data_IF_632033019584
#
_entry.id   IF_632033019584
#
_cell.length_a   1.000
_cell.length_b   1.000
_cell.length_c   1.000
_cell.angle_alpha   90.00
_cell.angle_beta   90.00
_cell.angle_gamma   90.00
#
_symmetry.space_group_name_H-M   'P 1'
#
loop_
_entity.id
_entity.type
_entity.pdbx_description
1 polymer ?
#
# COMPACT_ATOMS: atom_id res chain seq x y z
N UNK A 1 -19.05 0.31 -31.75
CA UNK A 1 -18.10 0.96 -30.74
C UNK A 1 -19.09 1.06 -29.70
N UNK A 2 -19.76 -0.03 -28.69
CA UNK A 2 -20.68 -0.64 -27.81
C UNK A 2 -19.99 1.24 -26.73
N UNK A 3 -21.49 1.56 -26.27
CA UNK A 3 -21.62 2.99 -25.68
C UNK A 3 -21.25 1.97 -24.05
N UNK A 4 -21.23 1.12 -23.56
CA UNK A 4 -20.61 0.13 -22.79
C UNK A 4 -19.57 0.05 -22.40
N UNK A 5 -18.51 -0.08 -23.46
CA UNK A 5 -17.10 0.13 -23.39
C UNK A 5 -16.36 1.62 -22.42
N UNK A 6 -17.01 2.60 -23.16
CA UNK A 6 -17.03 3.76 -23.32
C UNK A 6 -17.48 4.10 -21.44
N UNK A 7 -18.34 3.56 -21.13
CA UNK A 7 -18.80 3.86 -19.84
C UNK A 7 -17.98 2.96 -18.45
N UNK A 8 -17.08 2.20 -19.29
CA UNK A 8 -16.39 1.75 -18.30
C UNK A 8 -14.93 1.92 -18.35
N UNK A 9 -14.51 2.76 -19.17
CA UNK A 9 -13.46 3.36 -19.05
C UNK A 9 -13.59 4.62 -18.69
N UNK A 10 -14.56 5.11 -18.20
CA UNK A 10 -14.74 6.35 -17.42
C UNK A 10 -14.74 6.12 -16.19
N UNK A 11 -15.53 4.96 -15.95
CA UNK A 11 -15.87 4.41 -14.19
C UNK A 11 -14.82 3.98 -13.57
N UNK A 12 -13.65 3.51 -14.75
CA UNK A 12 -12.16 3.25 -14.27
C UNK A 12 -11.39 4.45 -13.85
N UNK A 13 -11.47 5.25 -14.22
CA UNK A 13 -10.90 6.45 -14.79
C UNK A 13 -11.10 7.21 -13.54
N UNK A 14 -12.49 7.59 -13.11
CA UNK A 14 -12.78 7.76 -11.63
C UNK A 14 -12.51 7.44 -10.37
N UNK A 15 -13.01 5.85 -10.40
CA UNK A 15 -12.75 5.28 -9.18
C UNK A 15 -10.99 5.12 -9.08
N UNK A 16 -9.69 5.06 -9.87
CA UNK A 16 -8.35 5.14 -10.19
C UNK A 16 -8.17 6.42 -9.78
N UNK A 17 -9.04 7.86 -10.00
CA UNK A 17 -8.68 8.93 -9.76
C UNK A 17 -9.05 9.11 -8.24
N UNK A 18 -9.64 8.74 -7.81
CA UNK A 18 -10.28 8.59 -6.46
C UNK A 18 -9.48 7.86 -5.41
N UNK A 19 -9.33 6.47 -5.74
CA UNK A 19 -7.99 5.35 -5.32
C UNK A 19 -6.62 6.78 -5.28
N UNK A 20 -6.33 7.26 -5.91
CA UNK A 20 -5.20 7.78 -6.22
C UNK A 20 -4.63 8.76 -5.35
N UNK A 21 -6.21 9.71 -5.05
CA UNK A 21 -6.16 10.81 -4.48
C UNK A 21 -5.84 10.26 -3.34
N UNK A 22 -6.49 9.20 -2.70
CA UNK A 22 -7.11 8.98 -1.65
C UNK A 22 -5.63 8.30 -0.59
N UNK A 23 -4.69 7.81 -1.38
CA UNK A 23 -3.96 6.99 -1.27
C UNK A 23 -4.13 5.95 -0.23
N UNK A 24 -5.08 5.73 0.40
CA UNK A 24 -5.32 4.35 0.68
C UNK A 24 -5.36 3.27 -0.22
N UNK A 25 -4.92 2.67 -0.23
CA UNK A 25 -4.01 1.52 -1.16
C UNK A 25 -5.42 0.48 -1.38
N UNK A 26 -5.43 0.17 -2.87
CA UNK A 26 -7.00 -0.51 -3.19
C UNK A 26 -7.43 -1.76 -2.51
N UNK A 27 -6.28 -2.40 -2.22
CA UNK A 27 -6.44 -3.79 -1.27
C UNK A 27 -7.65 -3.41 0.08
N UNK A 28 -7.37 -2.37 0.61
CA UNK A 28 -8.62 -2.73 2.02
C UNK A 28 -10.05 -2.07 1.44
N UNK A 29 -10.36 -1.14 0.01
CA UNK A 29 -11.65 -1.17 -0.23
C UNK A 29 -12.08 -2.57 -1.45
N UNK A 30 -11.00 -3.01 -2.19
CA UNK A 30 -11.57 -3.49 -3.31
C UNK A 30 -11.28 -5.26 -3.15
N UNK A 31 -10.67 -5.46 -2.49
CA UNK A 31 -10.76 -6.73 -2.17
C UNK A 31 -11.82 -7.58 -1.12
N UNK A 32 -12.77 -6.50 -0.53
CA UNK A 32 -13.55 -7.02 0.16
C UNK A 32 -14.80 -7.10 -0.61
N UNK A 33 -14.87 -5.95 -1.51
CA UNK A 33 -15.86 -5.66 -2.97
C UNK A 33 -15.83 -7.00 -3.26
N UNK A 34 -14.68 -7.47 -3.99
CA UNK A 34 -14.27 -8.42 -5.24
C UNK A 34 -14.67 -9.97 -4.36
N UNK A 35 -14.33 -10.16 -3.00
CA UNK A 35 -15.32 -11.26 -2.01
C UNK A 35 -16.35 -11.54 -1.71
N UNK A 36 -17.04 -10.09 -1.69
CA UNK A 36 -18.71 -10.33 -1.87
C UNK A 36 -18.98 -10.94 -3.56
N UNK A 37 -18.70 -10.41 -4.63
CA UNK A 37 -18.47 -11.18 -6.14
C UNK A 37 -18.30 -12.96 -6.08
N UNK A 38 -17.84 -13.68 -4.80
CA UNK A 38 -17.79 -14.85 -5.16
C UNK A 38 -16.53 -15.38 -5.67
N UNK A 39 -15.42 -14.37 -6.22
CA UNK A 39 -14.01 -14.85 -6.69
C UNK A 39 -13.50 -15.74 -6.02
N UNK A 40 -12.23 -16.19 -6.01
CA UNK A 40 -10.57 -16.72 -5.44
C UNK A 40 -10.41 -15.55 -4.81
N UNK A 41 -10.71 -15.67 -3.55
CA UNK A 41 -9.46 -14.94 -2.53
C UNK A 41 -8.29 -14.11 -3.13
N UNK A 42 -7.47 -15.72 -3.70
CA UNK A 42 -5.95 -15.79 -3.78
C UNK A 42 -5.78 -14.61 -5.10
N UNK A 43 -6.70 -15.12 -6.28
CA UNK A 43 -6.40 -14.18 -7.48
C UNK A 43 -7.09 -13.01 -7.19
N UNK A 44 -8.00 -12.48 -6.49
CA UNK A 44 -8.71 -11.29 -6.18
C UNK A 44 -7.62 -10.24 -5.30
N UNK A 45 -6.89 -10.51 -4.33
CA UNK A 45 -5.65 -9.98 -3.65
C UNK A 45 -4.66 -9.50 -4.48
N UNK A 46 -4.40 -10.77 -5.02
CA UNK A 46 -3.16 -10.58 -6.56
C UNK A 46 -2.98 -9.64 -7.26
N UNK A 47 -4.52 -9.64 -8.18
CA UNK A 47 -4.99 -8.64 -8.79
C UNK A 47 -5.07 -7.26 -8.73
N UNK A 48 -5.50 -6.85 -7.33
CA UNK A 48 -5.59 -5.63 -6.66
C UNK A 48 -4.39 -5.24 -6.40
N UNK A 49 -3.23 -6.06 -5.61
CA UNK A 49 -1.84 -5.42 -5.77
C UNK A 49 -0.80 -5.24 -6.85
N UNK A 50 -0.76 -6.19 -8.03
CA UNK A 50 -0.61 -5.15 -8.98
C UNK A 50 -1.30 -4.05 -9.54
N UNK A 51 -2.59 -3.93 -9.31
CA UNK A 51 -2.70 -2.58 -9.48
C UNK A 51 -2.80 -1.44 -9.01
N UNK A 52 -2.66 -1.76 -7.64
CA UNK A 52 -2.02 -1.23 -6.58
C UNK A 52 -0.75 -0.40 -6.96
N UNK A 53 0.47 -1.50 -7.59
CA UNK A 53 1.76 -1.00 -7.84
C UNK A 53 2.01 -0.61 -8.78
N UNK A 54 0.77 -0.50 -10.01
CA UNK A 54 1.37 0.52 -11.27
C UNK A 54 0.69 1.92 -11.09
N UNK A 55 -0.33 1.75 -10.19
CA UNK A 55 -1.07 3.14 -9.76
C UNK A 55 0.26 4.00 -9.05
N UNK A 56 0.62 3.50 -8.00
CA UNK A 56 1.92 4.18 -7.18
C UNK A 56 2.55 4.13 -7.75
N UNK A 57 2.96 3.33 -8.76
CA UNK A 57 4.27 3.77 -9.25
C UNK A 57 4.51 5.12 -10.50
N UNK A 58 3.12 5.14 -10.79
CA UNK A 58 3.31 6.17 -11.33
C UNK A 58 3.43 7.60 -10.25
N UNK A 59 1.92 7.56 -9.10
CA UNK A 59 1.92 8.81 -8.21
C UNK A 59 3.84 9.12 -8.19
N UNK A 60 4.40 7.77 -7.22
CA UNK A 60 6.06 7.81 -7.31
C UNK A 60 6.71 9.05 -8.20
N UNK A 61 6.75 8.41 -9.69
CA UNK A 61 7.35 9.33 -10.83
C UNK A 61 6.90 10.91 -10.17
N UNK A 62 5.74 11.51 -10.02
CA UNK A 62 5.26 13.05 -9.83
C UNK A 62 6.20 13.20 -8.34
N UNK A 63 5.92 12.68 -7.72
CA UNK A 63 6.35 13.12 -6.13
C UNK A 63 7.91 13.12 -6.01
N UNK A 64 8.82 12.23 -7.17
CA UNK A 64 9.86 11.73 -7.10
C UNK A 64 10.47 13.52 -8.04
N UNK A 65 9.73 13.74 -9.15
CA UNK A 65 10.25 14.85 -9.78
C UNK A 65 9.99 16.32 -8.28
N UNK A 66 9.06 16.39 -7.64
CA UNK A 66 8.98 17.37 -6.97
C UNK A 66 9.87 17.18 -5.93
N UNK A 67 11.06 16.22 -5.91
CA UNK A 67 11.85 16.19 -4.55
C UNK A 67 11.15 15.85 -3.27
N UNK A 68 10.51 15.44 -3.37
CA UNK A 68 9.30 15.40 -1.74
C UNK A 68 9.71 13.62 -1.44
N UNK A 69 10.37 13.07 -2.14
CA UNK A 69 10.68 11.88 -1.42
C UNK A 69 11.65 11.82 -0.33
N UNK A 70 11.65 11.19 0.99
CA UNK A 70 12.43 10.72 1.43
C UNK A 70 13.09 9.08 1.24
N UNK A 71 14.19 9.20 0.86
CA UNK A 71 14.59 8.11 0.16
C UNK A 71 15.18 6.99 0.72
N UNK A 72 15.72 7.51 2.03
CA UNK A 72 16.27 6.92 3.21
C UNK A 72 14.97 5.85 4.17
N UNK A 73 13.43 6.65 4.24
CA UNK A 73 12.68 6.20 5.21
C UNK A 73 11.95 5.19 4.13
N UNK A 74 11.95 5.45 2.54
CA UNK A 74 11.41 4.29 1.78
C UNK A 74 12.06 3.20 2.02
N UNK A 75 13.73 3.31 1.87
CA UNK A 75 14.69 2.52 1.88
C UNK A 75 14.55 1.33 2.91
N UNK A 76 14.93 1.87 4.26
CA UNK A 76 14.72 1.04 5.03
C UNK A 76 12.72 0.56 5.19
N UNK A 77 11.47 1.08 4.59
CA UNK A 77 10.40 0.49 4.58
C UNK A 77 10.62 -0.85 3.55
N UNK A 78 11.26 -0.82 2.58
CA UNK A 78 11.25 -1.51 1.36
C UNK A 78 12.41 -2.39 1.73
N UNK A 79 13.24 -2.42 3.07
CA UNK A 79 14.40 -3.30 3.06
C UNK A 79 13.52 -4.40 4.48
N UNK A 80 12.58 -4.24 5.12
CA UNK A 80 11.36 -4.65 5.91
C UNK A 80 10.41 -5.50 5.42
N UNK A 81 10.05 -4.83 3.53
CA UNK A 81 8.75 -5.16 3.54
C UNK A 81 9.05 -6.49 2.53
N UNK A 82 9.49 -6.03 1.54
CA UNK A 82 10.16 -7.08 0.35
C UNK A 82 10.39 -8.35 0.93
N UNK A 83 11.34 -8.47 2.28
CA UNK A 83 11.57 -9.59 2.22
C UNK A 83 10.59 -10.17 3.40
N UNK A 84 10.11 -9.68 3.79
CA UNK A 84 8.77 -10.46 4.66
C UNK A 84 7.68 -10.88 3.76
N UNK A 85 7.44 -10.22 2.77
CA UNK A 85 6.44 -10.84 1.43
C UNK A 85 7.53 -11.84 0.96
N UNK A 86 8.43 -12.33 0.81
CA UNK A 86 9.17 -13.03 0.07
C UNK A 86 9.23 -14.37 1.55
N UNK A 87 9.64 -14.20 2.23
CA UNK A 87 9.59 -15.25 3.54
C UNK A 87 8.32 -16.01 4.03
N UNK A 88 7.20 -14.88 3.78
CA UNK A 88 5.87 -15.56 3.98
C UNK A 88 5.01 -16.46 2.71
N UNK A 89 5.87 -15.87 1.59
CA UNK A 89 5.42 -16.74 0.34
C UNK A 89 6.27 -17.97 0.45
N UNK A 90 7.54 -18.30 0.65
CA UNK A 90 8.26 -19.02 1.19
C UNK A 90 7.84 -20.16 2.34
N UNK A 91 7.32 -19.70 3.20
CA UNK A 91 6.41 -20.24 4.41
C UNK A 91 5.07 -20.90 3.96
N UNK A 92 4.53 -20.44 3.03
CA UNK A 92 3.05 -20.98 2.55
C UNK A 92 2.95 -21.86 1.41
N UNK A 93 3.94 -21.89 0.87
CA UNK A 93 4.39 -22.49 -0.50
C UNK A 93 5.43 -24.02 0.23
N UNK A 94 5.78 -23.84 1.84
CA UNK A 94 6.22 -24.95 1.85
C UNK A 94 5.23 -26.15 2.65
N UNK A 95 4.00 -25.13 3.00
CA UNK A 95 2.81 -26.04 3.19
C UNK A 95 2.11 -26.32 2.01
N UNK A 96 2.52 -27.68 1.57
CA UNK A 96 1.57 -27.74 0.44
C UNK A 96 0.20 -29.00 0.93
N UNK A 97 -0.98 -27.40 1.02
CA UNK A 97 -1.70 -27.47 1.20
C UNK A 97 -3.12 -27.83 0.39
N UNK A 98 -4.61 -28.27 0.58
CA UNK A 98 -5.20 -28.11 -0.68
C UNK A 98 -5.86 -26.79 -1.32
N UNK A 99 -5.84 -26.16 -2.42
CA UNK A 99 -6.42 -25.31 -2.45
C UNK A 99 -7.42 -24.28 -1.60
N UNK A 100 -8.28 -25.48 -1.36
CA UNK A 100 -9.69 -24.74 -0.42
C UNK A 100 -9.12 -23.98 1.07
N UNK A 101 -7.70 -25.06 1.52
CA UNK A 101 -6.96 -24.92 2.73
C UNK A 101 -6.28 -23.45 2.73
N UNK A 102 -6.25 -22.74 1.40
CA UNK A 102 -5.46 -21.87 1.51
C UNK A 102 -5.97 -20.64 0.93
N UNK A 103 -6.98 -20.87 0.58
CA UNK A 103 -8.40 -19.98 0.28
C UNK A 103 -9.37 -19.09 1.66
N UNK A 104 -9.17 -20.60 2.56
CA UNK A 104 -9.66 -20.15 3.97
C UNK A 104 -8.60 -19.11 4.60
N UNK A 105 -7.25 -19.93 4.81
CA UNK A 105 -6.35 -18.91 5.15
C UNK A 105 -6.00 -17.49 4.72
N UNK A 106 -6.08 -17.40 3.41
CA UNK A 106 -6.02 -16.19 2.53
C UNK A 106 -7.28 -14.94 3.30
N UNK A 107 -8.77 -15.74 3.14
CA UNK A 107 -10.02 -15.15 3.73
C UNK A 107 -9.57 -14.59 5.40
N UNK A 108 -9.30 -15.42 6.20
CA UNK A 108 -8.81 -15.22 7.51
C UNK A 108 -8.20 -14.19 7.76
N UNK A 109 -6.84 -13.31 7.05
CA UNK A 109 -5.38 -13.28 6.84
C UNK A 109 -6.18 -12.09 6.79
N UNK A 110 -6.96 -11.89 5.70
CA UNK A 110 -7.65 -10.08 5.25
C UNK A 110 -8.25 -10.06 6.15
N UNK A 111 -9.38 -10.80 6.46
CA UNK A 111 -10.42 -10.21 7.75
C UNK A 111 -9.78 -9.67 8.88
N UNK A 112 -8.75 -10.46 9.56
CA UNK A 112 -7.39 -10.34 10.43
C UNK A 112 -7.20 -8.32 10.29
N UNK A 113 -6.09 -8.61 8.64
CA UNK A 113 -5.76 -6.91 8.44
C UNK A 113 -6.54 -5.87 8.23
N UNK A 114 -8.06 -6.62 7.77
CA UNK A 114 -9.15 -5.21 7.67
C UNK A 114 -9.32 -4.97 8.86
N UNK A 115 -9.46 -5.77 10.34
CA UNK A 115 -9.92 -5.28 11.15
C UNK A 115 -8.82 -4.26 11.85
N UNK A 116 -7.44 -5.12 11.88
CA UNK A 116 -6.36 -4.37 12.61
C UNK A 116 -6.47 -3.04 12.01
N UNK A 117 -6.22 -2.68 10.54
CA UNK A 117 -6.32 -1.76 10.12
C UNK A 117 -7.46 -0.41 10.31
N UNK A 118 -8.26 -0.98 10.71
CA UNK A 118 -9.88 -0.33 10.91
C UNK A 118 -9.28 0.39 12.72
N UNK A 119 -8.84 -0.81 13.30
CA UNK A 119 -8.35 -0.27 14.41
C UNK A 119 -7.50 0.61 14.98
N UNK A 120 -6.25 0.18 14.48
CA UNK A 120 -5.46 0.94 13.73
C UNK A 120 -5.80 2.97 13.69
N UNK A 121 -6.63 2.65 12.30
CA UNK A 121 -6.96 3.82 12.05
C UNK A 121 -7.50 4.87 12.88
N UNK A 122 -8.06 4.44 13.99
CA UNK A 122 -9.12 4.45 15.33
C UNK A 122 -8.01 5.49 16.57
N UNK A 123 -7.01 4.29 16.24
CA UNK A 123 -6.00 5.03 17.70
C UNK A 123 -4.96 5.77 16.84
N UNK A 124 -5.12 6.56 15.10
CA UNK A 124 -4.34 6.50 15.12
C UNK A 124 -3.43 8.37 15.24
N UNK A 125 -5.01 8.89 16.19
CA UNK A 125 -4.44 10.04 16.90
C UNK A 125 -3.77 9.65 18.30
N UNK A 126 -4.02 9.16 18.81
CA UNK A 126 -2.99 8.65 20.18
C UNK A 126 -1.61 7.84 19.67
N UNK A 127 -1.59 6.98 18.79
CA UNK A 127 -0.41 6.50 18.06
C UNK A 127 0.57 7.63 17.26
N UNK A 128 0.29 9.08 16.40
CA UNK A 128 0.94 9.61 16.47
C UNK A 128 1.19 10.65 17.56
N UNK A 129 0.82 10.55 18.46
CA UNK A 129 1.51 11.45 19.68
C UNK A 129 2.16 10.43 20.06
N UNK A 130 1.81 8.99 20.26
CA UNK A 130 3.17 8.75 21.17
C UNK A 130 4.96 8.32 20.23
N UNK A 131 4.47 8.66 18.76
CA UNK A 131 5.40 8.26 18.28
C UNK A 131 5.88 9.63 17.83
N UNK A 132 5.25 10.84 17.97
CA UNK A 132 5.65 12.51 18.34
C UNK A 132 6.69 12.23 19.52
N UNK A 133 6.10 11.40 20.66
CA UNK A 133 6.88 11.56 21.77
C UNK A 133 8.04 10.88 21.99
N UNK A 134 8.13 9.82 21.26
CA UNK A 134 9.50 9.16 21.07
C UNK A 134 10.60 9.79 20.18
N UNK A 135 9.99 10.17 19.01
CA UNK A 135 10.58 10.78 17.43
C UNK A 135 11.45 12.26 18.22
N UNK A 136 11.08 12.46 19.64
CA UNK A 136 11.37 13.91 20.06
C UNK A 136 13.10 13.67 20.50
N UNK A 137 14.31 13.56 19.69
CA UNK A 137 15.35 13.93 19.59
C UNK A 137 16.62 13.64 18.59
N UNK A 138 16.29 13.28 17.47
CA UNK A 138 16.83 12.86 16.41
C UNK A 138 16.48 13.31 15.06
N UNK A 139 15.74 13.95 14.79
CA UNK A 139 15.35 15.18 13.63
C UNK A 139 16.81 16.25 13.50
N UNK A 140 17.69 16.15 13.39
CA UNK A 140 18.54 17.21 13.17
C UNK A 140 18.80 17.60 11.63
N UNK A 141 17.98 18.01 10.91
CA UNK A 141 18.66 18.27 9.40
C UNK A 141 19.24 19.44 9.60
N UNK A 142 20.71 19.53 10.07
CA UNK A 142 21.55 20.38 10.11
C UNK A 142 22.97 19.74 9.95
N UNK A 143 23.94 20.29 8.58
CA UNK A 143 24.76 20.64 8.87
C UNK A 143 25.72 19.76 7.76
N UNK A 144 26.61 20.05 6.90
CA UNK A 144 27.09 21.46 6.75
C UNK A 144 28.31 20.97 4.85
N UNK A 145 27.64 20.83 4.12
CA UNK A 145 28.20 21.16 2.67
C UNK A 145 28.00 22.63 1.49
N UNK A 146 26.60 23.08 1.63
CA UNK A 146 26.30 23.43 0.38
C UNK A 146 25.49 25.03 0.55
N UNK A 147 25.83 25.59 1.60
CA UNK A 147 25.73 27.29 1.80
C UNK A 147 26.57 28.01 0.58
N UNK A 148 27.25 27.15 -0.05
CA UNK A 148 28.12 27.66 -1.08
C UNK A 148 26.86 28.40 -2.41
N UNK A 149 25.82 28.05 -3.05
CA UNK A 149 25.61 28.15 -4.31
C UNK A 149 24.05 29.42 -4.11
N UNK A 150 24.09 29.51 -3.10
CA UNK A 150 23.38 31.05 -2.17
C UNK A 150 23.26 32.06 -2.56
N UNK A 151 24.30 32.71 -3.19
CA UNK A 151 24.83 33.91 -3.18
C UNK A 151 24.43 34.45 -4.78
N UNK A 152 23.45 35.61 -5.11
CA UNK A 152 23.05 35.91 -6.13
C UNK A 152 22.00 35.20 -6.56
#
# INVERSE_FOLDING_TARGET
MDFGNVGLVIAGLVVGFIVGMTGVGGGSLMTPILLWFGINPATAVGTDLLYAAITKSGGVLVHAKNRNIDWAITGWLTLGSVPAVGLTLWFLSSLHSSPDAMNAIIKQALGFVLFATALAILFKKRLLQFAHDRAGGHYNPTGSRLNVLTVV
#
